data_IF_189815558446
#
_entry.id   IF_189815558446
#
_cell.length_a   1.000
_cell.length_b   1.000
_cell.length_c   1.000
_cell.angle_alpha   90.00
_cell.angle_beta   90.00
_cell.angle_gamma   90.00
#
_symmetry.space_group_name_H-M   'P 1'
#
loop_
_entity.id
_entity.type
_entity.pdbx_description
1 polymer ?
#
# COMPACT_ATOMS: atom_id res chain seq x y z
N UNK A 1 10.49 -17.79 18.58
CA UNK A 1 9.12 -16.68 17.94
C UNK A 1 9.78 -17.06 16.43
N UNK A 2 8.98 -17.16 15.72
CA UNK A 2 8.83 -16.54 14.18
C UNK A 2 8.45 -15.47 13.68
N UNK A 3 9.68 -14.11 13.51
CA UNK A 3 9.69 -13.36 13.14
C UNK A 3 9.04 -13.24 11.67
N UNK A 4 8.74 -14.45 11.02
CA UNK A 4 8.21 -13.93 9.63
C UNK A 4 6.50 -13.81 9.60
N UNK A 5 6.30 -14.58 10.71
CA UNK A 5 4.92 -14.83 11.14
C UNK A 5 4.48 -13.20 11.90
N UNK A 6 5.11 -13.20 12.99
CA UNK A 6 5.27 -12.16 13.62
C UNK A 6 4.97 -10.31 12.84
N UNK A 7 5.86 -10.24 12.24
CA UNK A 7 5.56 -8.99 10.79
C UNK A 7 5.51 -9.39 9.85
N UNK A 8 4.52 -10.48 9.47
CA UNK A 8 3.73 -10.81 8.44
C UNK A 8 4.52 -10.67 6.90
N UNK A 9 5.78 -10.72 7.20
CA UNK A 9 6.45 -10.68 5.58
C UNK A 9 5.57 -10.90 4.61
N UNK A 10 5.31 -12.04 4.70
CA UNK A 10 4.63 -12.24 3.20
C UNK A 10 3.36 -11.59 2.69
N UNK A 11 2.70 -10.82 3.39
CA UNK A 11 1.66 -10.03 3.37
C UNK A 11 1.98 -8.64 2.61
N UNK A 12 3.27 -8.34 3.13
CA UNK A 12 4.15 -6.78 2.43
C UNK A 12 5.26 -6.96 1.68
N UNK A 13 5.73 -7.84 1.57
CA UNK A 13 6.90 -7.86 0.71
C UNK A 13 6.63 -7.20 -0.57
N UNK A 14 5.92 -8.02 -1.70
CA UNK A 14 4.91 -7.58 -2.49
C UNK A 14 4.97 -5.73 -3.11
N UNK A 15 4.79 -4.80 -1.69
CA UNK A 15 5.03 -3.33 -1.75
C UNK A 15 6.29 -2.78 -2.02
N UNK A 16 7.72 -3.76 -1.86
CA UNK A 16 8.65 -3.64 -2.06
C UNK A 16 8.76 -3.05 -4.17
N UNK A 17 7.89 -4.05 -4.78
CA UNK A 17 8.14 -3.42 -5.95
C UNK A 17 7.34 -1.99 -6.27
N UNK A 18 6.92 -1.34 -5.46
CA UNK A 18 6.33 0.20 -5.43
C UNK A 18 7.35 1.27 -5.21
N UNK A 19 8.85 0.40 -3.98
CA UNK A 19 9.72 0.95 -3.50
C UNK A 19 10.67 1.51 -4.78
N UNK A 20 10.96 -0.01 -5.51
CA UNK A 20 11.60 -0.15 -6.75
C UNK A 20 11.04 0.83 -8.08
N UNK A 21 9.93 0.84 -8.10
CA UNK A 21 9.22 1.99 -9.15
C UNK A 21 9.94 3.59 -8.70
N UNK A 22 9.65 3.39 -7.32
CA UNK A 22 10.28 5.08 -6.89
C UNK A 22 11.80 5.26 -6.65
N UNK A 23 12.58 4.27 -7.07
CA UNK A 23 13.88 4.30 -7.46
C UNK A 23 14.28 4.56 -8.50
N UNK A 24 13.27 3.59 -9.95
CA UNK A 24 13.43 4.01 -10.71
C UNK A 24 13.22 5.57 -11.45
N UNK A 25 12.43 5.96 -10.71
CA UNK A 25 12.05 7.67 -10.74
C UNK A 25 13.12 8.87 -10.72
N UNK A 26 14.21 8.15 -9.73
CA UNK A 26 15.23 8.50 -9.00
C UNK A 26 16.83 9.01 -9.77
N UNK A 27 17.38 9.72 -9.75
CA UNK A 27 18.98 9.76 -9.42
C UNK A 27 19.68 9.02 -8.88
N UNK A 28 18.94 7.75 -7.81
CA UNK A 28 19.48 6.90 -6.24
C UNK A 28 20.67 6.30 -6.90
N UNK A 29 21.90 5.94 -6.42
CA UNK A 29 22.50 4.73 -6.23
C UNK A 29 21.62 3.30 -5.57
N UNK A 30 22.71 2.69 -6.31
CA UNK A 30 22.59 0.79 -5.77
C UNK A 30 22.35 0.81 -4.17
N UNK A 31 23.08 1.71 -3.13
CA UNK A 31 23.56 1.62 -1.81
C UNK A 31 21.70 2.80 -1.70
N UNK A 32 20.98 3.58 -2.19
CA UNK A 32 20.00 4.32 -2.26
C UNK A 32 18.52 3.05 -1.71
N UNK A 33 18.81 2.25 -3.03
CA UNK A 33 17.64 1.26 -3.24
C UNK A 33 18.20 0.07 -2.02
N UNK A 34 18.63 -0.06 -1.61
CA UNK A 34 19.14 -1.08 -0.83
C UNK A 34 18.59 -0.19 0.93
N UNK A 35 19.23 0.82 1.08
CA UNK A 35 18.39 1.69 2.35
C UNK A 35 16.96 1.65 1.97
N UNK A 36 16.29 2.13 0.89
CA UNK A 36 14.73 2.47 1.08
C UNK A 36 14.07 0.85 0.84
N UNK A 37 14.69 -0.22 0.60
CA UNK A 37 14.22 -1.74 0.86
C UNK A 37 14.02 -1.21 2.25
N UNK A 38 15.27 -2.08 3.17
CA UNK A 38 15.54 -1.60 4.44
C UNK A 38 14.25 -0.84 4.97
N UNK A 39 14.33 0.13 5.09
CA UNK A 39 13.57 1.44 5.65
C UNK A 39 11.93 1.02 5.64
N UNK A 40 11.46 0.54 4.44
CA UNK A 40 10.39 0.32 4.03
C UNK A 40 9.77 -0.76 4.41
N UNK A 41 11.15 -1.76 4.36
CA UNK A 41 10.88 -3.34 5.08
C UNK A 41 10.49 -3.01 7.27
N UNK A 42 11.63 -2.54 7.30
CA UNK A 42 10.88 -1.59 8.94
C UNK A 42 9.79 -1.13 9.01
N UNK A 43 9.24 0.22 8.52
CA UNK A 43 8.08 0.18 8.40
C UNK A 43 6.88 -0.52 8.14
N UNK A 44 6.86 -1.32 7.34
CA UNK A 44 5.76 -2.80 7.00
C UNK A 44 5.86 -3.21 8.07
N UNK A 45 6.56 -4.25 8.68
CA UNK A 45 6.77 -4.51 9.59
C UNK A 45 6.20 -4.15 11.30
N UNK A 46 6.73 -2.80 11.42
CA UNK A 46 5.88 -1.70 12.13
C UNK A 46 4.08 -1.88 12.10
N UNK A 47 4.10 -1.71 10.89
CA UNK A 47 2.50 -1.11 10.26
C UNK A 47 1.79 -2.61 10.73
N UNK A 48 2.34 -3.42 10.45
CA UNK A 48 1.59 -5.26 10.15
C UNK A 48 1.30 -5.93 11.27
N UNK A 49 2.23 -5.52 12.35
CA UNK A 49 2.52 -6.30 13.45
C UNK A 49 1.33 -4.96 14.74
N UNK A 50 1.75 -3.74 14.63
CA UNK A 50 0.94 -2.51 15.68
C UNK A 50 -0.49 -3.18 15.00
N UNK A 51 -1.51 -3.41 13.50
CA UNK A 51 -1.99 -3.69 13.39
C UNK A 51 -2.35 -5.33 13.81
N UNK A 52 -1.61 -6.45 13.84
CA UNK A 52 -2.06 -7.12 14.58
C UNK A 52 -2.33 -6.85 16.03
N UNK A 53 -1.45 -6.60 16.74
CA UNK A 53 -1.22 -6.33 17.94
C UNK A 53 -3.03 -5.66 18.47
N UNK A 54 -3.59 -4.68 17.52
CA UNK A 54 -4.91 -4.02 18.38
C UNK A 54 -6.25 -4.85 17.57
N UNK A 55 -5.58 -5.60 16.64
CA UNK A 55 -6.59 -7.16 16.22
C UNK A 55 -6.85 -8.01 17.24
N UNK A 56 -5.96 -8.43 17.94
CA UNK A 56 -5.86 -9.42 18.89
C UNK A 56 -6.62 -8.99 19.99
N UNK A 57 -6.57 -7.46 20.85
CA UNK A 57 -7.61 -6.91 21.50
C UNK A 57 -8.95 -6.69 21.30
N UNK A 58 -9.44 -6.91 20.05
CA UNK A 58 -10.09 -6.80 19.37
C UNK A 58 -10.88 -8.26 19.15
N UNK A 59 -10.43 -9.53 19.82
CA UNK A 59 -10.73 -10.66 19.54
C UNK A 59 -10.55 -11.51 18.67
N UNK A 60 -9.70 -10.70 17.45
CA UNK A 60 -9.33 -11.35 16.22
C UNK A 60 -8.13 -12.59 16.82
N UNK A 61 -7.94 -13.61 16.16
CA UNK A 61 -7.05 -14.29 16.52
C UNK A 61 -5.63 -14.21 15.41
N UNK A 62 -4.58 -13.80 15.90
CA UNK A 62 -3.75 -13.76 15.19
C UNK A 62 -2.39 -13.90 16.25
N UNK A 63 -0.88 -14.22 15.04
CA UNK A 63 0.32 -14.70 16.19
C UNK A 63 1.22 -13.71 16.96
N UNK A 64 0.29 -12.49 16.89
CA UNK A 64 1.06 -11.54 17.90
C UNK A 64 -0.14 -11.61 19.06
N UNK A 65 -1.41 -11.60 18.88
CA UNK A 65 -2.25 -11.95 19.84
C UNK A 65 -1.53 -13.35 20.77
N UNK A 66 -1.30 -14.37 20.28
CA UNK A 66 -0.30 -15.81 20.75
C UNK A 66 0.16 -15.40 21.72
N UNK A 67 1.31 -14.80 21.04
CA UNK A 67 2.71 -14.25 21.66
C UNK A 67 1.97 -13.23 23.03
N UNK A 68 0.74 -11.92 22.63
CA UNK A 68 0.85 -11.51 24.30
C UNK A 68 0.24 -12.45 25.22
N UNK A 69 -0.48 -13.44 25.08
CA UNK A 69 -1.37 -14.67 25.77
C UNK A 69 -0.28 -15.29 26.32
N UNK A 70 1.02 -15.64 25.71
CA UNK A 70 2.15 -16.49 26.10
C UNK A 70 3.88 -15.59 26.86
N UNK A 71 4.02 -14.10 26.48
CA UNK A 71 5.06 -13.33 26.83
C UNK A 71 4.90 -12.02 27.42
N UNK A 72 3.28 -12.20 27.79
CA UNK A 72 2.58 -10.38 27.83
C UNK A 72 2.88 -9.65 27.05
N UNK A 73 1.74 -8.61 27.38
CA UNK A 73 1.49 -7.27 26.25
C UNK A 73 2.82 -6.56 26.13
N UNK A 74 3.60 -5.95 26.76
CA UNK A 74 4.44 -4.83 27.26
C UNK A 74 5.66 -6.03 26.22
N UNK A 75 6.14 -6.82 26.45
CA UNK A 75 7.38 -7.82 25.38
C UNK A 75 6.83 -7.72 24.38
N UNK A 76 5.50 -7.67 23.80
CA UNK A 76 4.71 -7.76 22.15
C UNK A 76 4.83 -6.41 21.89
N UNK A 77 4.66 -5.38 22.69
CA UNK A 77 4.51 -3.82 22.17
C UNK A 77 6.28 -3.52 21.72
N UNK A 78 7.17 -4.00 22.94
CA UNK A 78 8.39 -3.56 22.44
C UNK A 78 8.58 -4.39 21.57
N UNK A 79 8.04 -5.32 20.65
CA UNK A 79 8.70 -6.11 19.72
C UNK A 79 7.95 -5.13 18.21
N UNK A 80 6.72 -4.90 18.60
CA UNK A 80 6.05 -3.97 17.67
C UNK A 80 7.06 -2.97 17.09
N UNK A 81 7.51 -2.00 18.50
CA UNK A 81 8.15 -0.65 17.79
C UNK A 81 9.44 -1.07 17.57
N UNK A 82 10.08 -2.29 17.50
CA UNK A 82 11.25 -2.55 17.13
C UNK A 82 12.01 -2.41 16.48
N UNK A 83 10.89 -2.47 15.08
CA UNK A 83 11.42 -2.16 13.27
C UNK A 83 11.51 -0.19 13.65
N UNK A 84 11.27 0.60 14.18
CA UNK A 84 11.20 1.93 14.42
C UNK A 84 12.36 2.34 14.79
N UNK A 85 13.40 1.58 15.70
CA UNK A 85 14.42 1.65 16.05
C UNK A 85 15.00 1.34 14.91
N UNK A 86 15.10 0.37 13.97
CA UNK A 86 15.85 0.28 12.76
C UNK A 86 15.40 1.70 11.61
N UNK A 87 14.45 2.12 11.33
CA UNK A 87 14.03 3.10 11.06
C UNK A 87 15.00 4.44 11.31
N UNK A 88 15.19 4.72 12.61
CA UNK A 88 16.03 5.88 13.06
C UNK A 88 17.53 5.60 13.20
N UNK A 89 17.93 4.08 13.40
CA UNK A 89 18.98 3.98 12.98
C UNK A 89 19.58 4.03 11.50
N UNK A 90 18.77 3.65 10.78
CA UNK A 90 18.78 4.12 9.63
C UNK A 90 19.04 5.61 9.17
N UNK A 91 18.26 6.55 9.55
CA UNK A 91 18.83 7.84 9.60
C UNK A 91 19.10 7.97 10.03
N UNK A 92 20.55 8.07 11.23
CA UNK A 92 21.76 8.29 11.11
C UNK A 92 22.90 8.01 10.47
N UNK A 93 22.42 6.49 9.92
CA UNK A 93 23.81 6.47 8.57
C UNK A 93 23.33 7.40 7.60
N UNK A 94 22.89 7.64 7.09
CA UNK A 94 22.17 8.38 5.81
C UNK A 94 21.06 9.51 6.26
N UNK A 95 21.57 10.59 6.49
CA UNK A 95 20.55 11.75 6.91
C UNK A 95 19.80 12.10 5.86
N UNK A 96 19.06 12.10 4.88
CA UNK A 96 17.57 12.50 4.47
C UNK A 96 16.76 13.01 4.68
N UNK A 97 16.48 14.66 5.17
CA UNK A 97 15.24 15.05 5.50
C UNK A 97 13.72 14.54 5.41
N UNK A 98 13.89 14.70 3.73
CA UNK A 98 12.68 14.66 2.88
C UNK A 98 12.32 12.57 2.95
N UNK A 99 13.24 11.71 3.53
CA UNK A 99 12.83 10.37 3.23
C UNK A 99 12.37 10.23 5.03
N UNK A 100 13.26 10.91 6.35
CA UNK A 100 12.94 11.10 7.25
C UNK A 100 11.08 11.39 7.65
N UNK A 101 10.64 12.68 6.82
CA UNK A 101 9.25 13.22 6.70
C UNK A 101 7.92 12.33 6.12
N UNK A 102 8.87 11.50 4.99
CA UNK A 102 7.80 10.58 4.71
C UNK A 102 7.65 9.48 5.53
N UNK A 103 9.06 9.04 5.88
CA UNK A 103 9.00 8.01 7.17
C UNK A 103 7.86 7.77 8.42
N UNK A 104 8.37 9.39 8.81
CA UNK A 104 7.46 9.89 9.89
C UNK A 104 5.78 9.46 9.63
N UNK A 105 5.46 10.77 8.40
CA UNK A 105 4.25 10.46 7.71
C UNK A 105 3.30 9.05 7.70
N UNK A 106 4.33 7.99 6.73
CA UNK A 106 3.78 6.80 6.92
C UNK A 106 3.58 6.27 7.99
N UNK A 107 4.77 6.02 9.36
CA UNK A 107 4.45 5.39 10.57
C UNK A 107 3.23 6.03 11.03
N UNK A 108 3.05 7.47 12.09
CA UNK A 108 1.91 8.51 12.19
C UNK A 108 0.59 7.84 11.40
N UNK A 109 0.37 8.16 10.12
CA UNK A 109 -0.90 7.60 9.77
C UNK A 109 -1.52 5.97 9.87
N UNK A 110 -0.88 4.99 9.43
CA UNK A 110 -0.85 3.65 10.03
C UNK A 110 -0.95 3.44 11.69
N UNK A 111 -0.14 4.74 12.42
CA UNK A 111 -0.51 4.59 13.68
C UNK A 111 -2.07 4.80 13.95
N UNK A 112 -2.16 5.74 13.31
CA UNK A 112 -4.05 6.55 13.42
C UNK A 112 -4.82 5.60 13.05
N UNK A 113 -4.45 4.66 12.25
CA UNK A 113 -5.48 3.89 11.58
C UNK A 113 -5.55 2.65 11.91
N UNK A 114 -4.59 1.78 12.96
CA UNK A 114 -4.44 0.90 13.58
C UNK A 114 -4.66 0.64 15.41
N UNK A 115 -4.48 1.90 15.70
CA UNK A 115 -4.22 2.56 17.37
C UNK A 115 -5.44 3.29 17.51
N UNK A 116 -6.03 3.45 18.93
CA UNK A 116 -6.85 4.27 19.08
C UNK A 116 -6.39 6.06 18.50
N UNK A 117 -7.08 6.85 17.60
CA UNK A 117 -8.90 6.33 17.76
C UNK A 117 -9.12 5.16 16.65
N UNK A 118 -8.20 4.37 16.07
CA UNK A 118 -8.53 3.69 15.37
C UNK A 118 -9.13 3.97 14.06
N UNK A 119 -8.96 4.48 13.45
CA UNK A 119 -9.32 5.37 12.11
C UNK A 119 -9.96 4.37 11.18
N UNK A 120 -9.15 3.31 11.05
CA UNK A 120 -9.77 1.82 10.37
C UNK A 120 -11.37 1.54 9.92
N UNK A 121 -11.66 1.73 11.21
CA UNK A 121 -13.11 1.25 11.67
C UNK A 121 -14.12 2.46 10.76
N UNK A 122 -13.84 3.23 9.85
CA UNK A 122 -14.54 4.08 9.37
C UNK A 122 -14.06 4.24 7.81
N UNK A 123 -15.32 4.08 6.61
CA UNK A 123 -14.35 3.49 5.47
C UNK A 123 -13.73 4.94 4.76
N UNK A 124 -14.28 6.51 5.36
CA UNK A 124 -14.25 7.30 4.52
C UNK A 124 -12.81 7.76 5.01
N UNK A 125 -11.90 7.23 6.36
CA UNK A 125 -10.66 7.56 6.81
C UNK A 125 -9.48 6.21 6.40
N UNK A 126 -10.30 5.23 6.27
CA UNK A 126 -9.48 3.53 5.80
C UNK A 126 -9.33 3.81 4.51
N UNK A 127 -9.87 3.66 3.73
CA UNK A 127 -9.68 4.18 2.03
C UNK A 127 -8.09 5.02 1.83
N UNK A 128 -8.41 6.37 1.77
CA UNK A 128 -7.63 7.35 1.95
C UNK A 128 -6.27 7.63 2.57
N UNK A 129 -6.11 6.79 3.83
CA UNK A 129 -5.09 6.22 4.00
C UNK A 129 -4.64 5.02 4.05
N UNK A 130 -4.91 4.18 3.24
CA UNK A 130 -4.18 3.05 2.62
C UNK A 130 -3.60 3.57 1.54
N UNK A 131 -4.67 4.11 0.95
CA UNK A 131 -4.06 4.71 -0.85
C UNK A 131 -3.17 5.64 -0.77
N UNK A 132 -2.64 6.49 0.44
CA UNK A 132 -1.71 7.64 0.72
C UNK A 132 -0.48 6.44 0.76
N UNK A 133 -0.37 5.60 1.86
CA UNK A 133 0.72 5.18 2.51
C UNK A 133 1.28 3.76 1.57
N UNK A 134 0.25 3.54 0.83
CA UNK A 134 0.71 2.14 0.16
C UNK A 134 0.69 2.58 -1.27
N UNK A 135 0.27 3.54 -1.48
CA UNK A 135 0.90 4.73 -2.95
C UNK A 135 1.76 5.60 -2.80
N UNK A 136 1.55 6.63 -2.89
CA UNK A 136 2.67 7.99 -2.85
C UNK A 136 3.66 7.41 -1.81
N UNK A 137 3.80 7.91 -0.53
CA UNK A 137 4.41 7.51 0.53
C UNK A 137 5.53 6.22 0.30
N UNK A 138 4.96 5.03 0.14
CA UNK A 138 5.65 3.74 -0.49
C UNK A 138 6.51 4.01 -1.62
N UNK A 139 6.02 4.69 -2.51
CA UNK A 139 6.81 5.20 -3.39
C UNK A 139 7.81 5.98 -3.35
N UNK A 140 7.60 6.92 -2.65
CA UNK A 140 8.33 8.43 -2.22
C UNK A 140 9.68 7.67 -1.36
N UNK A 141 9.48 6.76 -0.33
CA UNK A 141 10.66 5.88 0.16
C UNK A 141 11.54 5.33 -0.98
N UNK A 142 11.44 5.10 -1.85
CA UNK A 142 12.22 4.36 -2.97
C UNK A 142 13.17 6.09 -3.80
N UNK A 143 11.86 7.14 -3.74
CA UNK A 143 12.29 7.96 -4.51
C UNK A 143 12.88 9.29 -3.82
N UNK A 144 12.82 9.87 -2.56
CA UNK A 144 13.88 10.44 -2.15
C UNK A 144 15.12 10.19 -1.42
N UNK A 145 15.89 9.17 -1.55
CA UNK A 145 16.90 8.51 -1.59
C UNK A 145 18.16 8.98 -2.58
N UNK A 146 17.26 9.36 -3.93
CA UNK A 146 17.90 10.13 -5.22
C UNK A 146 17.57 11.43 -5.22
N UNK A 147 18.16 12.09 -5.29
CA UNK A 147 18.13 13.87 -5.63
C UNK A 147 17.71 14.31 -6.67
N UNK A 148 16.14 13.90 -6.65
CA UNK A 148 15.67 14.05 -8.00
C UNK A 148 14.35 15.35 -8.08
N UNK A 149 14.16 15.24 -9.04
CA UNK A 149 12.69 16.44 -9.24
C UNK A 149 11.28 15.16 -9.79
N UNK A 150 10.52 15.11 -9.29
CA UNK A 150 9.44 14.38 -10.03
C UNK A 150 8.96 14.52 -11.43
N UNK A 151 9.70 13.90 -12.48
CA UNK A 151 9.66 14.39 -13.52
C UNK A 151 7.89 13.81 -14.10
N UNK A 152 7.68 14.06 -15.12
CA UNK A 152 5.81 13.85 -15.40
C UNK A 152 5.40 12.40 -15.47
N UNK A 153 6.35 11.31 -16.04
CA UNK A 153 6.29 10.24 -15.92
C UNK A 153 6.09 9.63 -14.82
N UNK A 154 7.06 9.79 -13.84
CA UNK A 154 6.96 9.46 -12.47
C UNK A 154 5.73 10.07 -11.38
N UNK A 155 5.25 11.21 -12.13
CA UNK A 155 3.74 11.74 -11.44
C UNK A 155 2.57 10.58 -12.15
N UNK A 156 2.15 10.54 -13.16
CA UNK A 156 1.51 9.44 -14.00
C UNK A 156 2.04 8.19 -13.29
N UNK A 157 2.76 7.47 -13.27
CA UNK A 157 2.56 6.35 -12.15
C UNK A 157 2.39 6.21 -10.90
N UNK A 158 2.43 7.44 -10.15
CA UNK A 158 2.37 7.41 -8.77
C UNK A 158 0.43 7.64 -8.72
N UNK A 159 0.24 8.64 -9.51
CA UNK A 159 -1.17 8.40 -9.82
C UNK A 159 -2.07 7.20 -10.26
N UNK A 160 -1.72 6.48 -11.04
CA UNK A 160 -2.03 5.64 -11.32
C UNK A 160 -1.61 4.62 -10.16
N UNK A 161 -0.53 4.24 -9.73
CA UNK A 161 -0.82 3.30 -8.51
C UNK A 161 -1.52 4.13 -7.11
N UNK A 162 -1.69 5.25 -7.08
CA UNK A 162 -2.72 5.15 -6.30
C UNK A 162 -4.07 5.00 -6.54
N UNK A 163 -4.65 5.08 -7.74
CA UNK A 163 -5.96 4.54 -8.13
C UNK A 163 -5.66 2.96 -8.21
N UNK A 164 -4.86 2.40 -8.36
CA UNK A 164 -4.90 0.86 -8.32
C UNK A 164 -4.95 0.99 -7.28
N UNK A 165 -4.55 1.20 -6.15
CA UNK A 165 -4.45 0.75 -4.79
C UNK A 165 -6.40 1.11 -4.34
N UNK A 166 -6.57 2.30 -4.68
CA UNK A 166 -8.00 2.91 -4.21
C UNK A 166 -9.13 1.64 -4.76
N UNK A 167 -9.00 1.03 -6.10
CA UNK A 167 -9.55 -0.04 -6.56
C UNK A 167 -9.18 -1.40 -5.75
N UNK A 168 -8.08 -1.44 -5.60
CA UNK A 168 -7.85 -3.02 -4.98
C UNK A 168 -8.39 -2.77 -3.30
N UNK A 169 -8.02 -1.58 -2.58
CA UNK A 169 -8.81 -1.81 -1.16
C UNK A 169 -10.22 -1.70 -1.05
N UNK A 170 -10.89 -1.45 -2.23
CA UNK A 170 -12.53 -1.10 -2.71
C UNK A 170 -12.90 -2.54 -2.46
N UNK A 171 -12.50 -3.45 -3.77
CA UNK A 171 -12.44 -5.14 -4.17
C UNK A 171 -12.45 -5.45 -2.56
N UNK A 172 -11.25 -5.40 -2.02
CA UNK A 172 -11.10 -6.27 -0.84
C UNK A 172 -12.14 -5.78 0.22
N UNK A 173 -12.26 -4.67 0.71
CA UNK A 173 -13.58 -4.43 1.40
C UNK A 173 -14.90 -4.67 1.01
N UNK A 174 -15.52 -5.66 -0.11
CA UNK A 174 -16.41 -6.02 -1.11
C UNK A 174 -16.05 -7.37 -0.49
N UNK A 175 -15.02 -7.88 -0.65
CA UNK A 175 -14.87 -9.43 -0.26
C UNK A 175 -14.87 -9.82 1.11
N UNK A 176 -14.61 -8.97 1.76
CA UNK A 176 -14.89 -8.92 3.23
C UNK A 176 -16.27 -8.95 3.84
N UNK A 177 -17.53 -8.10 3.16
CA UNK A 177 -17.95 -7.66 3.56
C UNK A 177 -19.19 -8.94 4.90
N UNK A 178 -18.94 -9.59 4.60
CA UNK A 178 -19.61 -10.75 5.87
C UNK A 178 -18.65 -10.46 7.16
N UNK A 179 -17.39 -10.50 7.36
CA UNK A 179 -16.71 -10.61 8.01
C UNK A 179 -16.95 -9.00 9.04
N UNK A 180 -16.40 -7.88 8.26
CA UNK A 180 -16.51 -6.38 8.73
C UNK A 180 -17.71 -6.55 9.26
N UNK A 181 -18.81 -7.17 8.82
CA UNK A 181 -20.60 -6.96 9.46
C UNK A 181 -20.67 -7.49 11.07
N UNK A 182 -19.81 -8.97 11.05
CA UNK A 182 -19.77 -9.90 11.95
C UNK A 182 -19.24 -8.86 13.26
N UNK A 183 -18.18 -8.24 12.98
CA UNK A 183 -17.38 -7.35 13.80
C UNK A 183 -17.25 -5.81 14.07
N UNK A 184 -18.47 -5.61 13.21
CA UNK A 184 -19.48 -4.46 13.29
C UNK A 184 -18.58 -3.12 13.02
N UNK A 185 -17.80 -3.13 11.89
CA UNK A 185 -16.98 -2.06 11.08
C UNK A 185 -17.49 -1.37 10.03
N UNK A 186 -17.47 -0.16 10.04
CA UNK A 186 -18.17 0.51 9.02
C UNK A 186 -17.17 0.86 7.68
N UNK A 187 -17.00 -0.25 6.98
CA UNK A 187 -16.52 -0.47 5.74
C UNK A 187 -17.98 -0.17 5.03
N UNK A 188 -17.01 0.56 3.76
CA UNK A 188 -17.71 1.07 2.52
C UNK A 188 -19.26 0.14 1.88
N UNK A 189 -19.49 -1.64 1.97
CA UNK A 189 -20.04 -2.10 1.91
C UNK A 189 -21.41 -2.30 2.81
N UNK A 190 -20.76 -2.25 4.30
CA UNK A 190 -21.49 -2.22 5.25
C UNK A 190 -22.82 -1.04 5.14
N UNK A 191 -22.05 0.55 5.05
CA UNK A 191 -22.83 1.79 4.98
C UNK A 191 -23.58 2.05 4.05
N UNK A 192 -23.48 1.62 2.48
CA UNK A 192 -23.75 2.27 1.08
C UNK A 192 -24.40 1.19 0.65
N UNK A 193 -23.98 -0.59 0.54
CA UNK A 193 -24.11 -1.46 0.24
C UNK A 193 -22.96 -1.95 -1.02
N UNK A 194 -23.21 -3.02 -1.48
CA UNK A 194 -22.21 -4.14 -2.35
C UNK A 194 -22.58 -3.00 -3.79
N UNK A 195 -23.37 -2.04 -3.70
CA UNK A 195 -24.05 -1.54 -4.85
C UNK A 195 -23.71 -0.32 -5.27
N UNK A 196 -22.96 0.68 -4.27
CA UNK A 196 -22.91 1.65 -4.02
C UNK A 196 -21.37 1.05 -4.35
N UNK A 197 -20.04 0.65 -3.53
CA UNK A 197 -19.40 0.17 -3.26
C UNK A 197 -18.61 -0.62 -5.09
N UNK A 198 -19.53 -1.14 -5.44
CA UNK A 198 -18.98 -1.92 -6.70
C UNK A 198 -19.30 -0.42 -7.99
N UNK A 199 -20.00 0.69 -7.77
CA UNK A 199 -20.12 1.89 -9.06
C UNK A 199 -19.13 2.64 -8.27
N UNK A 200 -18.18 2.49 -6.82
CA UNK A 200 -17.12 3.33 -6.42
C UNK A 200 -15.67 2.64 -7.38
N UNK A 201 -15.65 1.04 -7.39
CA UNK A 201 -14.54 0.46 -7.85
C UNK A 201 -14.86 0.62 -9.35
N UNK A 202 -15.80 1.10 -10.28
CA UNK A 202 -16.14 1.70 -11.92
C UNK A 202 -15.67 2.73 -11.77
N UNK A 203 -15.86 3.80 -10.55
CA UNK A 203 -15.01 5.16 -10.87
C UNK A 203 -13.85 4.86 -10.77
N UNK A 204 -13.33 4.10 -9.97
CA UNK A 204 -11.60 4.15 -10.05
C UNK A 204 -11.20 3.37 -11.24
N UNK A 205 -11.60 3.02 -11.73
CA UNK A 205 -11.68 1.93 -13.09
C UNK A 205 -11.26 2.83 -14.09
N UNK A 206 -12.45 3.38 -14.45
CA UNK A 206 -12.65 4.90 -15.05
C UNK A 206 -11.85 5.89 -15.28
N UNK A 207 -11.30 6.31 -13.58
CA UNK A 207 -10.34 7.51 -13.61
C UNK A 207 -9.08 6.64 -13.63
N UNK A 208 -8.82 5.56 -13.63
CA UNK A 208 -7.51 5.01 -13.79
C UNK A 208 -7.13 5.25 -15.34
N UNK A 209 -8.79 4.45 -16.50
CA UNK A 209 -8.08 4.74 -18.07
C UNK A 209 -7.93 6.49 -18.19
N UNK A 210 -8.55 7.54 -17.86
CA UNK A 210 -8.19 8.42 -17.54
C UNK A 210 -6.87 9.15 -17.53
N UNK A 211 -6.38 9.04 -16.20
CA UNK A 211 -5.36 9.24 -15.49
C UNK A 211 -3.97 8.39 -17.33
N UNK A 212 -4.29 6.95 -17.42
CA UNK A 212 -3.05 6.63 -18.49
C UNK A 212 -3.65 7.30 -19.75
N UNK A 213 -4.67 7.32 -20.32
CA UNK A 213 -4.42 8.31 -21.70
C UNK A 213 -4.11 9.76 -21.54
N UNK A 214 -3.73 10.43 -20.56
CA UNK A 214 -3.24 11.70 -20.21
C UNK A 214 -2.06 12.11 -20.12
N UNK A 215 -1.46 10.66 -19.75
CA UNK A 215 0.45 10.54 -19.35
C UNK A 215 0.79 9.76 -20.88
N UNK A 216 -0.30 9.30 -21.44
CA UNK A 216 -0.02 8.40 -22.86
C UNK A 216 0.69 9.37 -23.79
N UNK A 217 1.02 10.60 -23.79
CA UNK A 217 1.41 11.80 -24.96
C UNK A 217 3.00 11.83 -24.07
N UNK A 218 3.15 11.13 -23.13
CA UNK A 218 4.37 10.98 -22.47
C UNK A 218 5.18 9.88 -22.50
N UNK A 219 4.64 8.73 -22.29
CA UNK A 219 4.81 7.14 -22.76
C UNK A 219 3.82 7.04 -23.58
N UNK A 220 4.23 5.97 -24.08
CA UNK A 220 3.13 4.31 -24.86
C UNK A 220 2.65 3.66 -23.97
N UNK A 221 3.58 3.05 -23.20
CA UNK A 221 3.67 2.15 -21.84
C UNK A 221 2.16 2.89 -20.84
N UNK A 222 2.03 3.66 -20.89
CA UNK A 222 0.65 4.17 -20.16
C UNK A 222 -0.44 4.08 -21.13
N UNK A 223 -0.66 4.18 -22.42
CA UNK A 223 -1.53 3.49 -23.35
C UNK A 223 -1.97 2.08 -23.02
N UNK A 224 -0.72 0.88 -23.11
CA UNK A 224 -0.83 -0.40 -22.93
C UNK A 224 -1.36 -0.36 -21.22
N UNK A 225 -1.14 0.26 -20.27
CA UNK A 225 -1.45 0.47 -18.91
C UNK A 225 -3.39 0.52 -19.42
N UNK A 226 -4.25 1.84 -20.43
CA UNK A 226 -5.07 1.90 -20.07
C UNK A 226 -6.19 0.23 -20.52
N UNK A 227 -5.13 -0.12 -21.30
CA UNK A 227 -6.29 -1.50 -22.35
C UNK A 227 -6.08 -2.46 -20.89
N UNK A 228 -5.25 -2.38 -19.83
CA UNK A 228 -5.32 -3.37 -18.54
C UNK A 228 -6.62 -2.71 -17.74
N UNK A 229 -6.55 -1.61 -17.99
CA UNK A 229 -8.18 -0.44 -16.71
C UNK A 229 -8.99 -1.02 -17.41
N UNK A 230 -9.14 -0.94 -18.69
CA UNK A 230 -10.55 -1.59 -19.61
C UNK A 230 -11.02 -2.48 -19.17
N UNK A 231 -10.06 -3.68 -19.55
CA UNK A 231 -10.30 -4.85 -18.80
C UNK A 231 -10.50 -5.17 -17.50
N UNK A 232 -9.92 -4.87 -16.54
CA UNK A 232 -10.62 -4.29 -14.90
C UNK A 232 -11.93 -3.20 -15.08
N UNK A 233 -12.42 -3.32 -15.58
CA UNK A 233 -13.76 -2.20 -15.38
C UNK A 233 -14.58 -3.07 -16.23
N UNK A 234 -14.83 -3.57 -17.07
CA UNK A 234 -15.06 -4.73 -17.51
C UNK A 234 -15.43 -6.04 -16.50
N UNK A 235 -14.67 -6.53 -16.22
CA UNK A 235 -14.59 -7.89 -14.74
C UNK A 235 -15.48 -6.70 -13.79
N UNK A 236 -15.36 -5.98 -13.29
CA UNK A 236 -15.58 -4.72 -11.82
C UNK A 236 -17.21 -5.03 -12.77
N UNK A 237 -17.41 -4.66 -13.84
CA UNK A 237 -18.76 -4.76 -14.20
C UNK A 237 -19.63 -6.25 -14.05
N UNK A 238 -19.08 -6.93 -14.42
CA UNK A 238 -19.27 -8.27 -14.39
C UNK A 238 -19.40 -9.41 -13.24
N UNK A 239 -18.94 -8.94 -12.35
CA UNK A 239 -18.18 -9.52 -11.31
C UNK A 239 -19.81 -9.70 -10.13
N UNK A 240 -19.81 -11.43 -10.34
CA UNK A 240 -21.31 -11.84 -8.93
C UNK A 240 -20.11 -12.31 -7.42
N UNK A 241 -18.86 -12.72 -7.81
CA UNK A 241 -18.45 -12.81 -6.86
C UNK A 241 -16.83 -12.16 -6.25
N UNK A 242 -16.56 -11.48 -5.46
CA UNK A 242 -15.82 -9.96 -5.56
C UNK A 242 -14.35 -11.17 -5.12
N UNK A 243 -14.28 -12.19 -3.75
CA UNK A 243 -13.40 -12.79 -3.55
C UNK A 243 -12.58 -13.45 -4.79
N UNK A 244 -13.12 -14.03 -5.75
CA UNK A 244 -12.31 -14.48 -6.83
C UNK A 244 -11.93 -13.45 -7.42
N UNK A 245 -13.08 -11.90 -7.78
CA UNK A 245 -12.40 -10.60 -8.12
C UNK A 245 -11.40 -9.91 -7.85
N UNK A 246 -10.97 -10.26 -6.57
CA UNK A 246 -9.58 -9.59 -6.04
C UNK A 246 -8.42 -10.31 -6.06
N UNK A 247 -8.74 -11.89 -6.12
CA UNK A 247 -7.70 -12.59 -6.95
C UNK A 247 -7.57 -12.70 -8.23
N UNK A 248 -8.46 -12.13 -9.18
CA UNK A 248 -7.98 -11.97 -10.33
C UNK A 248 -7.63 -10.45 -11.05
N UNK A 249 -7.55 -9.63 -9.88
CA UNK A 249 -7.73 -8.39 -9.99
C UNK A 249 -5.89 -8.08 -9.10
N UNK A 250 -5.50 -8.79 -8.25
CA UNK A 250 -4.30 -8.84 -7.75
C UNK A 250 -2.83 -9.05 -9.08
N UNK A 251 -3.44 -9.71 -10.00
CA UNK A 251 -2.08 -10.35 -10.75
C UNK A 251 -1.84 -8.27 -11.05
N UNK A 252 -0.36 -8.50 -11.77
CA UNK A 252 0.44 -7.38 -11.61
C UNK A 252 0.76 -7.14 -13.24
N UNK A 253 0.08 -6.83 -14.38
CA UNK A 253 0.75 -6.29 -15.42
C UNK A 253 1.24 -5.18 -15.17
N UNK A 254 0.76 -4.04 -14.25
CA UNK A 254 1.09 -2.82 -14.20
C UNK A 254 2.50 -2.57 -13.43
N UNK A 255 2.23 -3.34 -12.93
CA UNK A 255 3.80 -3.47 -11.98
C UNK A 255 4.98 -3.55 -13.18
N UNK A 256 5.15 -4.18 -13.85
CA UNK A 256 6.01 -4.36 -15.36
C UNK A 256 5.74 -4.06 -16.05
N UNK A 257 4.68 -3.11 -17.08
CA UNK A 257 4.74 -2.11 -17.50
C UNK A 257 5.06 -0.55 -16.88
N UNK A 258 4.90 -0.15 -15.48
CA UNK A 258 5.52 1.08 -15.21
C UNK A 258 7.06 0.72 -15.04
N UNK A 259 7.35 -0.63 -14.49
CA UNK A 259 8.61 -0.65 -14.38
C UNK A 259 9.55 -0.56 -15.98
N UNK A 260 8.87 -0.80 -16.97
CA UNK A 260 9.49 -0.48 -18.15
C UNK A 260 9.87 0.78 -18.65
N UNK A 261 8.48 1.52 -18.38
CA UNK A 261 8.21 3.12 -18.57
C UNK A 261 9.50 3.79 -18.32
N UNK A 262 9.83 3.41 -16.47
CA UNK A 262 10.76 4.10 -15.87
C UNK A 262 12.01 4.09 -16.18
N UNK A 263 12.44 2.57 -16.67
CA UNK A 263 13.43 2.06 -17.00
C UNK A 263 14.06 2.82 -18.63
N UNK A 264 13.06 2.46 -19.32
CA UNK A 264 13.24 3.58 -20.50
C UNK A 264 13.53 5.05 -20.74
N UNK A 265 12.96 5.70 -19.83
CA UNK A 265 13.27 6.87 -19.48
C UNK A 265 14.15 7.08 -18.58
N UNK A 266 14.89 6.40 -18.09
CA UNK A 266 16.40 6.48 -17.55
C UNK A 266 17.92 6.18 -18.25
N UNK A 267 17.70 5.62 -19.60
CA UNK A 267 18.73 5.18 -20.57
C UNK A 267 18.52 6.08 -21.85
N UNK A 268 17.35 6.99 -21.80
CA UNK A 268 17.47 8.03 -22.73
C UNK A 268 18.29 9.24 -22.24
#
# INVERSE_FOLDING_TARGET
>A
MDALKFYRVRSWIKNLGIVLLGFLSSDGSLPDLFLSFLNTSFLMAFVASLNDFYDSRSGEKNFVGEFVEEHGERKALFLVYCPLIGVMLLHLLRPSPNLLLVSIAFAFLYYVYSAPPRLRNWWYFSLPINVVCLGPLTFFQGFYPGSGEMNYVSIGVVLSLSIYIALSETIHQMSHEKKDREMKVRSLPNVFGLRASKNLAKFFCGLGIVINVLFSFAHILFLCASVVWVLRFVKVSSARNYGKLREEISFVPDGILFSLALASERFL
#
